data_IF_911287275265
#
_entry.id   IF_911287275265
#
_cell.length_a   1.000
_cell.length_b   1.000
_cell.length_c   1.000
_cell.angle_alpha   90.00
_cell.angle_beta   90.00
_cell.angle_gamma   90.00
#
_symmetry.space_group_name_H-M   'P 1'
#
loop_
_entity.id
_entity.type
_entity.pdbx_description
1 polymer ?
#
# COMPACT_ATOMS: atom_id res chain seq x y z
N UNK A 1 62.30 27.41 15.79
CA UNK A 1 61.00 26.52 15.71
C UNK A 1 60.48 27.06 15.54
N UNK A 2 59.97 27.94 14.69
CA UNK A 2 58.80 28.20 13.88
C UNK A 2 58.54 27.86 12.15
N UNK A 3 59.89 27.50 11.57
CA UNK A 3 59.96 26.96 10.69
C UNK A 3 59.18 25.30 10.66
N UNK A 4 59.92 24.88 11.36
CA UNK A 4 59.32 23.27 12.31
C UNK A 4 57.68 23.20 11.93
N UNK A 5 57.35 24.15 13.05
CA UNK A 5 55.64 24.07 12.70
C UNK A 5 54.90 24.09 11.32
N UNK A 6 55.62 24.77 10.46
CA UNK A 6 54.86 25.66 9.75
C UNK A 6 55.06 24.34 8.27
N UNK A 7 56.02 23.48 8.97
CA UNK A 7 56.16 22.19 7.84
C UNK A 7 55.30 21.12 8.20
N UNK A 8 55.02 21.07 9.79
CA UNK A 8 54.13 20.18 10.06
C UNK A 8 52.96 20.21 9.95
N UNK A 9 52.36 21.39 9.74
CA UNK A 9 50.91 22.41 9.42
C UNK A 9 50.87 22.26 7.91
N UNK A 10 51.98 22.42 7.12
CA UNK A 10 51.61 21.83 5.80
C UNK A 10 51.43 20.48 4.98
N UNK A 11 52.48 19.41 5.75
CA UNK A 11 51.97 17.63 6.21
C UNK A 11 50.62 17.40 6.23
N UNK A 12 49.86 18.15 7.63
CA UNK A 12 49.06 17.69 7.66
C UNK A 12 47.80 18.18 7.38
N UNK A 13 48.08 18.95 6.40
CA UNK A 13 47.23 20.03 5.66
C UNK A 13 46.96 19.25 3.81
N UNK A 14 48.15 18.45 3.37
CA UNK A 14 48.33 17.71 2.82
C UNK A 14 47.44 16.13 3.10
N UNK A 15 47.83 15.60 4.39
CA UNK A 15 46.96 14.50 5.00
C UNK A 15 45.34 14.83 4.50
N UNK A 16 44.62 15.80 5.25
CA UNK A 16 43.36 15.70 5.12
C UNK A 16 42.74 15.57 3.49
N UNK A 17 43.57 16.80 2.77
CA UNK A 17 43.47 16.73 1.17
C UNK A 17 43.41 15.09 0.61
N UNK A 18 43.80 13.82 1.00
CA UNK A 18 44.03 12.74 0.29
C UNK A 18 42.71 11.75 1.31
N UNK A 19 41.80 12.40 1.96
CA UNK A 19 40.85 11.56 2.93
C UNK A 19 39.61 12.09 1.92
N UNK A 20 39.24 12.70 0.92
CA UNK A 20 38.48 13.14 -0.06
C UNK A 20 37.81 11.50 -0.50
N UNK A 21 36.90 10.92 -0.14
CA UNK A 21 36.19 9.98 -0.60
C UNK A 21 35.19 10.31 -1.99
N UNK A 22 35.65 9.97 -2.76
CA UNK A 22 35.18 10.26 -4.16
C UNK A 22 34.08 9.57 -3.62
N UNK A 23 32.58 10.21 -3.96
CA UNK A 23 31.59 9.56 -4.47
C UNK A 23 31.14 9.40 -5.14
N UNK A 24 31.85 7.81 -5.94
CA UNK A 24 31.88 7.33 -6.90
C UNK A 24 30.68 7.20 -6.86
N UNK A 25 29.72 7.82 -7.86
CA UNK A 25 27.95 7.68 -8.59
C UNK A 25 28.85 7.19 -9.96
N UNK A 26 28.58 6.08 -9.95
CA UNK A 26 28.78 4.96 -10.74
C UNK A 26 27.49 5.09 -11.98
N UNK A 27 27.80 5.15 -13.31
CA UNK A 27 26.90 5.33 -14.10
C UNK A 27 26.22 3.74 -14.87
N UNK A 28 25.11 3.94 -15.40
CA UNK A 28 24.67 2.66 -15.39
C UNK A 28 24.71 2.26 -16.94
N UNK A 29 25.84 2.14 -17.63
CA UNK A 29 26.17 1.53 -18.82
C UNK A 29 25.16 0.94 -19.80
N UNK A 30 24.22 -0.92 -19.07
CA UNK A 30 23.45 -1.19 -18.81
C UNK A 30 22.55 -1.32 -18.07
N UNK A 31 21.15 -1.80 -18.47
CA UNK A 31 19.66 -1.64 -17.41
C UNK A 31 19.48 -3.34 -18.35
N UNK A 32 19.22 -3.95 -17.11
CA UNK A 32 18.98 -5.63 -17.45
C UNK A 32 17.69 -5.52 -16.60
N UNK A 33 16.72 -5.86 -17.00
CA UNK A 33 14.99 -6.12 -16.21
C UNK A 33 14.83 -7.71 -16.77
N UNK A 34 14.36 -8.64 -15.48
CA UNK A 34 14.13 -10.03 -15.89
C UNK A 34 12.69 -10.04 -14.24
N UNK A 35 12.06 -11.46 -14.89
CA UNK A 35 11.12 -11.82 -14.10
C UNK A 35 9.62 -10.97 -14.60
N UNK A 36 9.56 -10.09 -15.31
CA UNK A 36 8.37 -9.41 -16.14
C UNK A 36 7.58 -10.72 -16.80
N UNK A 37 6.49 -10.75 -17.03
CA UNK A 37 6.00 -11.31 -17.84
C UNK A 37 4.81 -10.94 -18.52
N UNK A 38 4.17 -9.43 -18.00
CA UNK A 38 3.05 -9.05 -18.96
C UNK A 38 3.67 -7.85 -18.96
N UNK A 39 4.34 -7.14 -18.42
CA UNK A 39 4.65 -5.84 -18.52
C UNK A 39 5.79 -5.92 -18.62
N UNK A 40 6.40 -4.84 -20.16
CA UNK A 40 7.18 -4.70 -21.23
C UNK A 40 8.25 -3.89 -19.81
N UNK A 41 10.11 -4.28 -20.88
CA UNK A 41 10.75 -3.46 -20.16
C UNK A 41 10.60 -2.06 -20.09
N UNK A 42 10.15 -1.36 -21.43
CA UNK A 42 9.66 -0.38 -21.72
C UNK A 42 8.88 0.70 -20.36
N UNK A 43 7.61 -0.67 -20.02
CA UNK A 43 7.10 0.08 -18.97
C UNK A 43 7.40 0.17 -17.97
N UNK A 44 8.46 -0.45 -17.06
CA UNK A 44 9.69 -0.91 -16.49
C UNK A 44 10.22 0.60 -15.95
N UNK A 45 11.03 0.58 -17.22
CA UNK A 45 12.27 1.69 -17.20
C UNK A 45 10.89 3.43 -16.95
N UNK A 46 10.03 3.19 -17.76
CA UNK A 46 9.31 4.19 -17.47
C UNK A 46 8.69 4.63 -16.76
N UNK A 47 8.15 3.62 -15.40
CA UNK A 47 7.88 3.54 -13.88
C UNK A 47 9.15 3.93 -13.02
N UNK A 48 10.40 3.16 -13.28
CA UNK A 48 11.64 3.59 -12.85
C UNK A 48 12.19 5.11 -12.64
N UNK A 49 11.55 6.07 -13.85
CA UNK A 49 12.39 6.84 -14.22
C UNK A 49 13.64 7.01 -14.22
N UNK A 50 14.45 5.73 -14.58
CA UNK A 50 15.90 5.32 -15.12
C UNK A 50 16.15 5.17 -16.39
N UNK A 51 17.07 5.85 -16.83
CA UNK A 51 17.72 5.21 -18.48
C UNK A 51 19.36 4.89 -18.42
N UNK A 52 19.30 4.63 -19.46
CA UNK A 52 21.26 4.66 -19.58
C UNK A 52 21.87 5.76 -19.58
N UNK A 53 22.74 5.20 -19.28
CA UNK A 53 24.06 6.32 -18.80
C UNK A 53 23.43 7.57 -17.16
N UNK A 54 22.67 6.78 -16.94
CA UNK A 54 21.94 7.53 -15.64
C UNK A 54 23.04 7.30 -14.46
N UNK A 55 23.40 8.21 -13.40
CA UNK A 55 23.98 8.00 -12.36
C UNK A 55 23.42 7.40 -11.27
N UNK A 56 23.73 6.05 -11.10
CA UNK A 56 23.31 5.24 -9.46
C UNK A 56 24.08 5.73 -8.20
N UNK A 57 22.93 5.53 -7.41
CA UNK A 57 23.46 5.85 -6.30
C UNK A 57 22.22 5.17 -5.36
N UNK A 58 22.74 5.17 -3.90
CA UNK A 58 21.89 4.64 -2.89
C UNK A 58 20.11 5.35 -3.17
N UNK A 59 20.33 6.38 -3.06
CA UNK A 59 19.12 7.33 -3.66
C UNK A 59 18.30 6.92 -4.44
N UNK A 60 19.42 6.83 -5.53
CA UNK A 60 18.35 6.49 -6.83
C UNK A 60 17.61 4.75 -6.70
N UNK A 61 18.63 3.95 -6.35
CA UNK A 61 17.91 2.55 -6.37
C UNK A 61 16.92 2.36 -5.14
N UNK A 62 16.99 3.35 -4.09
CA UNK A 62 15.59 3.41 -3.24
C UNK A 62 14.72 4.11 -3.79
N UNK A 63 14.85 5.04 -4.73
CA UNK A 63 13.95 6.35 -5.41
C UNK A 63 12.96 5.36 -6.61
N UNK A 64 13.58 4.19 -7.39
CA UNK A 64 13.68 3.20 -8.24
C UNK A 64 12.46 2.20 -7.48
N UNK A 65 12.78 1.74 -6.13
CA UNK A 65 12.09 0.32 -5.91
C UNK A 65 10.74 1.36 -5.04
N UNK A 66 10.51 2.41 -4.69
CA UNK A 66 9.90 3.48 -3.85
C UNK A 66 8.61 3.44 -5.14
N UNK A 67 9.12 3.96 -6.68
CA UNK A 67 8.07 4.39 -7.77
C UNK A 67 7.55 2.65 -8.64
N UNK A 68 8.46 1.60 -8.37
CA UNK A 68 7.55 0.18 -8.76
C UNK A 68 6.78 -0.17 -7.70
N UNK A 69 6.92 -0.33 -6.28
CA UNK A 69 6.27 -1.01 -5.48
C UNK A 69 4.98 0.25 -5.48
N UNK A 70 4.93 1.27 -6.13
CA UNK A 70 3.74 2.35 -6.01
C UNK A 70 2.81 1.82 -6.88
N UNK A 71 3.63 1.17 -7.89
CA UNK A 71 2.53 0.87 -9.17
C UNK A 71 1.37 0.20 -8.65
N UNK A 72 1.99 -0.88 -7.60
CA UNK A 72 0.92 -1.54 -7.40
C UNK A 72 1.12 -2.99 -8.15
N UNK A 73 1.97 -2.79 -9.27
CA UNK A 73 1.88 -4.34 -9.74
C UNK A 73 2.93 -5.22 -9.98
N UNK A 74 3.48 -5.06 -8.83
CA UNK A 74 5.04 -5.82 -7.96
C UNK A 74 4.56 -6.31 -7.13
N UNK A 75 4.71 -7.54 -6.90
CA UNK A 75 4.85 -8.00 -5.42
C UNK A 75 6.35 -7.87 -4.87
N UNK A 76 7.34 -8.37 -5.71
CA UNK A 76 8.64 -7.99 -5.15
C UNK A 76 9.52 -7.53 -6.22
N UNK A 77 10.15 -6.25 -5.75
CA UNK A 77 11.32 -5.77 -7.06
C UNK A 77 12.44 -6.09 -6.44
N UNK A 78 13.78 -6.62 -6.66
CA UNK A 78 15.26 -6.37 -6.32
C UNK A 78 15.83 -5.26 -7.30
N UNK A 79 16.09 -4.75 -6.84
CA UNK A 79 17.74 -3.57 -7.90
C UNK A 79 18.94 -3.76 -7.14
N UNK A 80 19.59 -4.39 -8.04
CA UNK A 80 21.22 -4.56 -7.55
C UNK A 80 22.19 -3.69 -8.96
N UNK A 81 23.29 -3.09 -8.57
CA UNK A 81 23.89 -2.27 -9.27
C UNK A 81 25.33 -2.87 -9.13
N UNK A 82 25.73 -3.16 -9.73
CA UNK A 82 27.53 -3.75 -10.06
C UNK A 82 28.19 -3.40 -11.59
N UNK A 83 29.31 -3.11 -11.72
CA UNK A 83 29.82 -3.66 -12.97
C UNK A 83 29.37 -2.37 -14.28
N UNK A 84 28.72 -1.54 -13.37
CA UNK A 84 28.19 -0.82 -14.40
C UNK A 84 26.44 -0.87 -15.06
N UNK A 85 26.30 -2.00 -14.67
CA UNK A 85 25.07 -2.78 -14.99
C UNK A 85 24.04 -2.85 -13.91
N UNK A 86 22.60 -2.06 -14.10
CA UNK A 86 21.73 -2.42 -13.43
C UNK A 86 20.74 -3.06 -13.87
N UNK A 87 20.39 -4.32 -12.68
CA UNK A 87 19.75 -5.05 -12.44
C UNK A 87 18.53 -5.08 -11.48
N UNK A 88 17.27 -5.23 -12.67
CA UNK A 88 16.19 -4.67 -12.33
C UNK A 88 15.22 -6.50 -12.21
N UNK A 89 15.36 -7.04 -10.82
CA UNK A 89 14.42 -8.01 -10.96
C UNK A 89 13.47 -7.73 -9.93
N UNK A 90 12.31 -8.06 -10.79
CA UNK A 90 10.76 -8.56 -10.12
C UNK A 90 9.96 -9.76 -10.18
N UNK A 91 9.17 -9.66 -9.74
CA UNK A 91 7.78 -10.57 -9.65
C UNK A 91 6.08 -9.76 -9.86
N UNK A 92 5.68 -9.89 -10.90
CA UNK A 92 4.46 -9.64 -10.68
C UNK A 92 3.24 -9.64 -10.23
N UNK A 93 2.42 -9.07 -9.33
CA UNK A 93 1.23 -9.16 -8.76
C UNK A 93 0.25 -10.13 -9.68
N UNK A 94 0.14 -11.02 -9.19
CA UNK A 94 -1.55 -11.76 -9.99
C UNK A 94 -2.66 -10.63 -10.38
N UNK A 95 -3.30 -10.96 -11.44
CA UNK A 95 -4.47 -10.65 -12.11
C UNK A 95 -5.62 -10.83 -11.08
N UNK A 96 -6.77 -10.18 -10.48
CA UNK A 96 -7.97 -10.34 -10.32
C UNK A 96 -8.79 -10.98 -11.46
N UNK A 97 -8.86 -11.91 -11.58
CA UNK A 97 -9.91 -12.55 -12.46
C UNK A 97 -11.38 -12.13 -12.31
N UNK A 98 -11.99 -12.42 -10.81
CA UNK A 98 -13.12 -12.10 -10.21
C UNK A 98 -13.47 -11.91 -8.73
N UNK A 99 -14.52 -11.01 -8.32
CA UNK A 99 -14.37 -10.30 -7.15
C UNK A 99 -15.71 -11.28 -6.96
N UNK A 100 -16.52 -11.86 -5.93
CA UNK A 100 -17.86 -12.71 -5.37
C UNK A 100 -17.32 -12.11 -3.51
N UNK A 101 -18.97 -11.90 -3.68
CA UNK A 101 -19.80 -11.61 -2.43
C UNK A 101 -20.57 -12.41 -2.04
N UNK A 102 -20.68 -13.24 -1.29
CA UNK A 102 -20.99 -13.97 -0.45
C UNK A 102 -21.65 -14.21 0.86
N UNK A 103 -23.02 -14.12 1.24
CA UNK A 103 -23.62 -13.81 2.29
C UNK A 103 -24.75 -12.57 2.17
N UNK A 104 -24.48 -11.69 1.21
CA UNK A 104 -25.31 -10.45 0.94
C UNK A 104 -25.93 -10.74 -0.19
N UNK A 105 -27.55 -10.88 -0.22
CA UNK A 105 -28.29 -11.10 -1.08
C UNK A 105 -28.78 -9.65 -1.57
N UNK A 106 -29.04 -8.81 -0.41
CA UNK A 106 -29.70 -7.28 -0.44
C UNK A 106 -29.16 -6.34 -1.33
N UNK A 107 -29.47 -6.07 -2.70
CA UNK A 107 -29.19 -5.03 -3.00
C UNK A 107 -28.09 -3.92 -2.76
N UNK A 108 -29.13 -3.53 -1.93
CA UNK A 108 -29.09 -1.86 -1.06
C UNK A 108 -28.25 -2.23 -0.49
N UNK A 109 -27.73 -3.53 -0.09
CA UNK A 109 -26.37 -3.78 1.14
C UNK A 109 -24.91 -3.21 0.14
N UNK A 110 -25.15 -4.82 -1.10
CA UNK A 110 -24.45 -4.86 -1.60
C UNK A 110 -23.58 -3.64 -2.72
N UNK A 111 -24.24 -2.37 -2.84
CA UNK A 111 -24.26 -1.67 -3.75
C UNK A 111 -23.10 -0.84 -3.56
N UNK A 112 -23.63 -0.05 -1.96
CA UNK A 112 -22.71 0.87 -0.92
C UNK A 112 -20.85 0.07 -0.96
N UNK A 113 -21.46 -1.34 -0.79
CA UNK A 113 -19.93 -2.17 -0.28
C UNK A 113 -19.45 -1.83 -1.91
N UNK A 114 -19.75 -2.31 -3.10
CA UNK A 114 -19.17 -2.71 -4.06
C UNK A 114 -18.65 -1.52 -4.85
N UNK A 115 -19.07 -0.37 -4.88
CA UNK A 115 -18.66 1.17 -4.85
C UNK A 115 -17.18 1.61 -4.31
N UNK A 116 -16.86 1.47 -2.86
CA UNK A 116 -16.13 1.71 -2.43
C UNK A 116 -15.06 1.02 -2.60
N UNK A 117 -14.79 -0.12 -2.90
CA UNK A 117 -13.83 -1.19 -3.00
C UNK A 117 -12.31 -0.52 -3.84
N UNK A 118 -11.53 -0.50 -3.43
CA UNK A 118 -10.06 -0.21 -4.24
C UNK A 118 -9.66 -1.21 -4.94
N UNK A 119 -10.24 -2.42 -4.93
CA UNK A 119 -9.67 -3.77 -5.82
C UNK A 119 -11.19 -4.07 -6.66
N UNK A 120 -10.61 -4.14 -8.47
CA UNK A 120 -11.52 -4.20 -9.27
C UNK A 120 -11.03 -5.42 -9.86
N UNK A 121 -12.07 -6.05 -10.78
CA UNK A 121 -12.23 -7.29 -11.60
C UNK A 121 -10.80 -6.54 -12.48
N UNK A 122 -9.85 -7.57 -13.19
CA UNK A 122 -8.90 -7.21 -13.87
C UNK A 122 -7.75 -6.18 -13.75
N UNK A 123 -7.63 -5.99 -12.61
CA UNK A 123 -6.60 -4.83 -11.97
C UNK A 123 -5.50 -6.02 -11.52
N UNK A 124 -4.52 -5.21 -10.79
CA UNK A 124 -3.37 -6.18 -10.14
C UNK A 124 -3.88 -6.47 -8.55
N UNK A 125 -3.98 -7.56 -8.17
CA UNK A 125 -4.12 -7.87 -6.75
C UNK A 125 -3.28 -7.39 -5.97
N UNK A 126 -3.59 -7.00 -4.57
CA UNK A 126 -2.29 -5.91 -3.83
C UNK A 126 -2.91 -6.40 -2.33
N UNK A 127 -2.10 -6.88 -1.62
CA UNK A 127 -2.73 -7.43 0.13
C UNK A 127 -3.29 -6.12 0.84
N UNK A 128 -2.55 -4.80 0.62
CA UNK A 128 -2.81 -3.64 1.52
C UNK A 128 -4.33 -3.04 0.88
N UNK A 129 -4.17 -3.31 -0.66
CA UNK A 129 -5.50 -3.08 -0.78
C UNK A 129 -7.10 -3.75 -0.19
N UNK A 130 -6.74 -5.01 -0.32
CA UNK A 130 -7.57 -6.10 -0.22
C UNK A 130 -7.89 -5.90 1.25
N UNK A 131 -6.98 -5.54 2.32
CA UNK A 131 -7.22 -5.85 3.53
C UNK A 131 -7.43 -3.87 4.03
N UNK A 132 -7.75 -2.88 3.28
CA UNK A 132 -8.33 -1.87 3.33
C UNK A 132 -9.55 -1.65 2.75
N UNK A 133 -9.83 -2.81 1.91
CA UNK A 133 -11.26 -2.93 1.39
C UNK A 133 -12.02 -3.58 2.34
N UNK A 134 -11.43 -5.11 3.07
CA UNK A 134 -12.01 -5.25 4.05
C UNK A 134 -12.70 -4.36 5.21
N UNK A 135 -11.49 -3.69 5.43
CA UNK A 135 -11.72 -2.72 6.53
C UNK A 135 -13.09 -1.95 6.18
N UNK A 136 -13.11 -1.14 5.07
CA UNK A 136 -14.28 -0.71 4.15
C UNK A 136 -15.39 -1.23 4.45
N UNK A 137 -15.93 -2.65 4.03
CA UNK A 137 -16.79 -3.36 4.23
C UNK A 137 -17.18 -3.54 5.18
N UNK A 138 -16.40 -3.83 6.68
CA UNK A 138 -16.98 -3.72 7.89
C UNK A 138 -17.68 -2.02 8.17
N UNK A 139 -16.71 -1.26 7.86
CA UNK A 139 -17.18 0.15 8.16
C UNK A 139 -18.45 0.33 7.67
N UNK A 140 -18.91 0.40 6.20
CA UNK A 140 -19.84 0.12 5.48
C UNK A 140 -20.89 -0.65 6.00
N UNK A 141 -20.73 -1.70 6.49
CA UNK A 141 -21.94 -2.36 7.34
C UNK A 141 -22.30 -1.73 8.83
N UNK A 142 -21.61 -0.98 9.75
CA UNK A 142 -21.50 -0.55 10.43
C UNK A 142 -22.77 0.67 10.53
N UNK A 143 -21.94 1.36 9.72
CA UNK A 143 -23.16 2.33 9.23
C UNK A 143 -24.40 2.45 8.65
N UNK A 144 -24.45 1.12 8.54
CA UNK A 144 -26.03 0.62 7.87
C UNK A 144 -26.59 -0.36 9.47
N UNK A 145 -26.27 -0.01 10.39
CA UNK A 145 -26.52 -0.53 11.83
C UNK A 145 -26.46 -1.91 11.68
N UNK A 146 -25.23 -2.90 11.14
CA UNK A 146 -24.52 -3.75 10.95
C UNK A 146 -23.85 -4.08 11.82
N UNK A 147 -23.37 -3.83 13.32
CA UNK A 147 -22.83 -3.11 14.16
C UNK A 147 -21.51 -4.92 14.31
N UNK A 148 -22.22 -6.23 14.32
CA UNK A 148 -21.80 -7.61 14.28
C UNK A 148 -21.78 -8.23 13.17
N UNK A 149 -21.31 -7.62 12.11
CA UNK A 149 -21.08 -8.48 10.50
C UNK A 149 -19.47 -8.33 10.81
N UNK A 150 -19.27 -10.02 10.46
CA UNK A 150 -17.87 -10.53 9.64
C UNK A 150 -17.75 -10.55 8.65
N UNK A 151 -16.53 -10.85 8.13
CA UNK A 151 -15.88 -10.18 6.79
C UNK A 151 -14.47 -11.27 6.64
N UNK A 152 -14.86 -12.32 6.27
CA UNK A 152 -13.79 -13.43 5.68
C UNK A 152 -13.29 -13.47 4.54
N UNK A 153 -12.06 -12.92 3.92
CA UNK A 153 -11.70 -12.79 2.82
C UNK A 153 -10.72 -14.08 2.11
N UNK A 154 -11.15 -15.03 1.46
CA UNK A 154 -10.46 -15.76 0.70
C UNK A 154 -9.84 -15.26 -0.94
N UNK A 155 -8.77 -15.99 -1.26
CA UNK A 155 -8.17 -15.64 -2.23
C UNK A 155 -7.45 -16.92 -2.75
N UNK A 156 -8.21 -17.44 -4.23
CA UNK A 156 -8.13 -18.79 -4.54
C UNK A 156 -7.18 -18.28 -6.09
N UNK A 157 -5.88 -18.61 -5.51
CA UNK A 157 -4.78 -18.67 -6.65
C UNK A 157 -5.28 -19.26 -8.49
N UNK A 158 -5.67 -19.17 -9.04
CA UNK A 158 -5.75 -19.41 -10.70
C UNK A 158 -4.32 -19.78 -11.48
N UNK A 159 -4.56 -20.62 -12.51
CA UNK A 159 -3.87 -21.14 -13.58
C UNK A 159 -2.62 -19.13 -14.19
N UNK A 160 -1.78 -18.70 -14.58
CA UNK A 160 -1.71 -17.97 -15.33
C UNK A 160 -1.30 -16.66 -14.44
N UNK A 161 -1.09 -17.05 -13.52
CA UNK A 161 -0.97 -15.67 -12.28
C UNK A 161 -2.03 -14.69 -12.16
N UNK A 162 -3.27 -15.82 -12.09
CA UNK A 162 -4.48 -15.28 -11.95
C UNK A 162 -5.18 -15.06 -10.18
N UNK A 163 -5.75 -14.79 -10.09
CA UNK A 163 -7.02 -14.86 -8.32
C UNK A 163 -8.11 -14.69 -8.54
N UNK A 164 -8.95 -15.20 -7.83
CA UNK A 164 -10.26 -15.22 -7.53
C UNK A 164 -10.48 -14.53 -5.71
N UNK A 165 -11.10 -13.48 -5.99
CA UNK A 165 -11.25 -13.06 -4.48
C UNK A 165 -12.73 -13.18 -3.69
N UNK A 166 -12.95 -13.94 -2.71
CA UNK A 166 -14.27 -14.16 -2.40
C UNK A 166 -14.09 -13.61 -0.74
N UNK A 167 -15.15 -12.69 -0.23
CA UNK A 167 -15.39 -12.11 0.53
C UNK A 167 -16.71 -12.63 1.05
N UNK A 168 -16.67 -13.49 1.73
CA UNK A 168 -17.33 -14.21 2.55
C UNK A 168 -18.16 -13.13 3.86
N UNK A 169 -19.24 -12.70 4.00
CA UNK A 169 -19.97 -11.80 4.55
C UNK A 169 -21.05 -12.30 5.43
N UNK A 170 -20.85 -12.70 6.77
CA UNK A 170 -21.89 -12.42 7.48
C UNK A 170 -22.24 -11.55 8.37
N UNK A 171 -23.79 -11.16 7.70
CA UNK A 171 -23.91 -9.59 8.51
C UNK A 171 -24.91 -10.05 9.57
N UNK A 172 -24.89 -10.62 9.92
CA UNK A 172 -25.78 -10.66 11.43
C UNK A 172 -27.12 -9.77 11.36
N UNK A 173 -27.01 -9.83 12.38
CA UNK A 173 -29.00 -8.83 13.12
C UNK A 173 -28.18 -7.49 13.42
N UNK A 174 -29.31 -6.36 12.72
CA UNK A 174 -29.07 -5.14 12.09
C UNK A 174 -29.30 -4.91 13.93
N UNK A 175 -28.30 -4.05 15.06
CA UNK A 175 -28.16 -3.51 15.95
C UNK A 175 -29.48 -2.65 16.17
N UNK A 176 -30.36 -2.58 17.78
CA UNK A 176 -31.41 -1.76 17.89
C UNK A 176 -31.23 -1.05 19.45
N UNK A 177 -31.26 -0.32 19.43
CA UNK A 177 -31.50 0.66 20.79
C UNK A 177 -32.66 -0.11 22.04
N UNK A 178 -32.22 -0.55 22.66
CA UNK A 178 -33.11 -1.76 24.06
C UNK A 178 -33.60 -0.36 24.58
N UNK A 179 -32.59 0.53 25.19
CA UNK A 179 -32.86 1.15 26.26
C UNK A 179 -32.22 2.81 26.21
N UNK A 180 -32.57 3.96 26.68
CA UNK A 180 -31.93 4.98 26.74
C UNK A 180 -32.20 5.28 27.73
N UNK A 181 -31.41 5.98 28.41
CA UNK A 181 -31.68 6.28 29.87
C UNK A 181 -30.48 7.53 30.43
N UNK A 182 -30.68 8.77 30.91
CA UNK A 182 -30.13 9.95 31.01
C UNK A 182 -29.76 9.92 32.47
N UNK A 183 -27.92 10.41 32.57
CA UNK A 183 -27.88 10.39 33.77
C UNK A 183 -27.15 12.05 34.04
N UNK A 184 -27.48 12.19 35.37
CA UNK A 184 -27.32 14.11 35.61
C UNK A 184 -28.20 15.14 35.25
N UNK A 185 -29.08 14.51 34.53
CA UNK A 185 -30.48 15.61 34.57
C UNK A 185 -30.55 15.57 35.61
N UNK A 186 -30.46 17.15 36.07
CA UNK A 186 -31.54 17.43 37.13
C UNK A 186 -33.07 18.39 37.23
N UNK A 187 -33.10 18.62 36.23
CA UNK A 187 -34.19 19.95 35.80
C UNK A 187 -35.29 19.43 34.52
N UNK A 188 -34.29 18.35 33.62
CA UNK A 188 -35.53 18.07 32.61
C UNK A 188 -35.80 16.27 32.89
N UNK A 189 -37.34 15.89 32.70
CA UNK A 189 -37.52 14.65 33.23
C UNK A 189 -37.01 13.91 31.56
N UNK A 190 -36.56 12.36 31.91
CA UNK A 190 -35.85 11.89 30.91
C UNK A 190 -36.93 11.42 29.75
N UNK A 191 -38.31 11.66 29.74
CA UNK A 191 -39.29 11.57 28.68
C UNK A 191 -38.95 13.03 27.75
N UNK A 192 -38.95 13.86 28.55
CA UNK A 192 -38.45 15.30 27.53
C UNK A 192 -37.26 15.29 27.23
N UNK A 193 -36.34 14.65 27.19
CA UNK A 193 -35.08 14.88 26.77
C UNK A 193 -35.03 13.48 25.60
N UNK A 194 -36.08 12.45 25.91
CA UNK A 194 -36.07 11.39 24.78
C UNK A 194 -36.71 12.10 23.41
N UNK A 195 -37.62 12.74 23.46
CA UNK A 195 -38.37 13.82 22.31
C UNK A 195 -37.57 14.18 21.86
N UNK A 196 -36.47 15.18 22.27
CA UNK A 196 -34.73 15.60 21.66
C UNK A 196 -34.06 14.80 20.66
N UNK A 197 -33.73 13.78 20.85
CA UNK A 197 -32.85 12.88 20.67
C UNK A 197 -33.27 12.36 19.41
N UNK A 198 -32.63 12.40 17.96
CA UNK A 198 -32.95 10.96 17.17
C UNK A 198 -32.90 10.12 16.96
N UNK A 199 -32.14 9.26 18.05
CA UNK A 199 -31.94 7.96 18.43
C UNK A 199 -33.82 7.57 19.50
N UNK A 200 -34.36 6.34 18.77
CA UNK A 200 -35.33 5.90 19.56
C UNK A 200 -35.41 4.60 20.02
N UNK A 201 -36.42 3.91 20.98
CA UNK A 201 -35.68 2.99 21.76
C UNK A 201 -36.84 1.65 20.49
N UNK A 202 -36.42 0.52 20.80
CA UNK A 202 -36.91 -0.21 19.70
C UNK A 202 -37.58 -1.26 20.37
#
# INVERSE_FOLDING_TARGET
>A
MIKHCSKVIFYFLISISIFSTQCLSDIAKKIEITGNERISNETILMFSTISVNDTVNNEKINNILKQLYETGFFSDVNVNFENEILKIKITENPIIENIFFEGIKAKKIKEPITKNLKLRNRSSYNLIKLNSDKENIISTLKSLGYYFAKVDVYVDELDNNKVNINYNIDIGDKAKIKKISFIGNKIFKDRKLRGVILSEEY
#
